data_IF_023702210784
#
_entry.id   IF_023702210784
#
_cell.length_a   1.000
_cell.length_b   1.000
_cell.length_c   1.000
_cell.angle_alpha   90.00
_cell.angle_beta   90.00
_cell.angle_gamma   90.00
#
_symmetry.space_group_name_H-M   'P 1'
#
loop_
_entity.id
_entity.type
_entity.pdbx_description
1 polymer ?
#
# COMPACT_ATOMS: atom_id res chain seq x y z
N UNK A 1 -6.24 25.17 -6.30
CA UNK A 1 -4.96 23.76 -6.32
C UNK A 1 -5.51 23.07 -5.51
N UNK A 2 -6.20 22.31 -5.33
CA UNK A 2 -6.18 21.41 -4.15
C UNK A 2 -6.91 19.88 -4.60
N UNK A 3 -6.25 19.38 -5.58
CA UNK A 3 -7.18 18.22 -6.31
C UNK A 3 -5.88 17.70 -5.74
N UNK A 4 -5.43 17.25 -6.15
CA UNK A 4 -3.72 16.72 -5.60
C UNK A 4 -3.72 15.38 -5.03
N UNK A 5 -3.64 16.20 -3.69
CA UNK A 5 -2.87 15.19 -2.44
C UNK A 5 -3.97 14.55 -2.13
N UNK A 6 -5.12 14.88 -2.24
CA UNK A 6 -6.71 13.91 -1.89
C UNK A 6 -7.04 12.49 -2.71
N UNK A 7 -6.85 13.04 -4.28
CA UNK A 7 -6.40 11.76 -5.32
C UNK A 7 -4.84 10.72 -5.33
N UNK A 8 -4.03 11.43 -5.05
CA UNK A 8 -2.79 10.54 -3.91
C UNK A 8 -2.68 9.99 -3.70
N UNK A 9 -3.85 10.28 -2.55
CA UNK A 9 -4.25 9.49 -1.37
C UNK A 9 -4.84 8.60 -1.49
N UNK A 10 -5.88 8.62 -2.13
CA UNK A 10 -6.86 7.92 -2.84
C UNK A 10 -6.21 6.84 -4.08
N UNK A 11 -5.15 7.23 -4.63
CA UNK A 11 -4.84 6.27 -5.62
C UNK A 11 -3.84 5.43 -4.72
N UNK A 12 -3.32 6.08 -3.73
CA UNK A 12 -2.05 5.19 -2.69
C UNK A 12 -2.93 3.85 -1.54
N UNK A 13 -4.38 4.45 -1.35
CA UNK A 13 -5.21 3.54 -0.88
C UNK A 13 -5.44 2.52 -1.83
N UNK A 14 -5.97 3.00 -2.76
CA UNK A 14 -6.51 1.87 -4.03
C UNK A 14 -5.14 0.66 -3.73
N UNK A 15 -3.99 1.27 -4.02
CA UNK A 15 -3.02 0.34 -3.93
C UNK A 15 -2.26 -0.94 -2.72
N UNK A 16 -2.60 -0.01 -1.86
CA UNK A 16 -2.44 -0.09 -0.65
C UNK A 16 -3.08 -1.83 -0.55
N UNK A 17 -4.81 -1.41 -0.78
CA UNK A 17 -5.51 -2.57 -0.41
C UNK A 17 -5.71 -3.48 -1.37
N UNK A 18 -5.20 -3.86 -2.97
CA UNK A 18 -5.09 -4.90 -3.48
C UNK A 18 -3.00 -5.24 -3.04
N UNK A 19 -2.68 -5.04 -2.74
CA UNK A 19 -1.03 -5.57 -2.13
C UNK A 19 -1.42 -6.32 -0.90
N UNK A 20 -2.80 -5.98 -0.21
CA UNK A 20 -2.55 -6.39 1.09
C UNK A 20 -3.38 -7.48 0.86
N UNK A 21 -4.27 -7.46 -0.40
CA UNK A 21 -5.00 -8.69 -0.25
C UNK A 21 -3.90 -9.96 -1.38
N UNK A 22 -3.08 -9.39 -2.08
CA UNK A 22 -2.05 -10.03 -2.55
C UNK A 22 -1.26 -10.94 -1.49
N UNK A 23 -1.03 -9.90 -0.70
CA UNK A 23 0.16 -10.64 0.89
C UNK A 23 -1.20 -11.96 1.07
N UNK A 24 -2.15 -11.63 1.47
CA UNK A 24 -2.93 -12.61 2.25
C UNK A 24 -3.28 -14.28 1.43
N UNK A 25 -2.84 -14.12 0.24
CA UNK A 25 -2.88 -14.76 -0.67
C UNK A 25 -1.73 -15.50 -0.76
N UNK A 26 -0.50 -14.56 -0.98
CA UNK A 26 0.74 -15.67 -0.90
C UNK A 26 1.38 -16.17 0.21
N UNK A 27 2.20 -17.54 -0.17
CA UNK A 27 3.04 -17.91 0.55
C UNK A 27 4.06 -18.09 1.57
N UNK A 28 4.22 -18.12 2.42
CA UNK A 28 5.31 -16.98 3.07
C UNK A 28 6.81 -17.11 2.27
N UNK A 29 7.48 -16.17 2.65
CA UNK A 29 8.92 -16.08 1.37
C UNK A 29 9.15 -14.29 1.79
N UNK A 30 10.53 -14.35 0.66
CA UNK A 30 11.04 -12.75 0.74
C UNK A 30 9.59 -12.01 -0.24
N UNK A 31 9.03 -12.76 -0.87
CA UNK A 31 8.51 -11.82 -1.70
C UNK A 31 7.49 -11.29 -0.81
N UNK A 32 6.56 -12.13 0.07
CA UNK A 32 5.75 -11.73 1.06
C UNK A 32 6.17 -10.54 2.00
N UNK A 33 7.54 -10.63 2.64
CA UNK A 33 7.97 -9.85 3.41
C UNK A 33 8.19 -8.53 2.59
N UNK A 34 8.95 -8.38 1.09
CA UNK A 34 9.01 -7.19 0.55
C UNK A 34 7.55 -6.75 0.06
N UNK A 35 6.56 -7.38 -0.04
CA UNK A 35 5.52 -6.65 -0.04
C UNK A 35 4.55 -6.11 1.21
N UNK A 36 4.70 -6.66 2.79
CA UNK A 36 4.52 -6.37 3.55
C UNK A 36 5.06 -5.15 3.62
N UNK A 37 6.60 -5.03 3.68
CA UNK A 37 7.54 -3.95 3.65
C UNK A 37 6.89 -2.56 2.87
N UNK A 38 6.38 -2.74 1.59
CA UNK A 38 6.10 -2.00 0.83
C UNK A 38 4.50 -1.10 1.30
N UNK A 39 3.91 -2.11 1.76
CA UNK A 39 2.02 -1.69 2.30
C UNK A 39 2.43 -0.82 3.66
N UNK A 40 3.67 -1.27 4.70
CA UNK A 40 4.01 -0.64 5.63
C UNK A 40 4.35 0.96 5.03
N UNK A 41 5.08 1.07 4.33
CA UNK A 41 5.56 2.43 3.85
C UNK A 41 4.78 3.23 3.40
N UNK A 42 3.58 2.96 2.35
CA UNK A 42 2.36 3.38 1.63
C UNK A 42 1.81 3.84 2.83
N UNK A 43 1.36 3.01 3.69
CA UNK A 43 0.52 3.45 4.85
C UNK A 43 1.16 4.46 6.05
N UNK A 44 2.23 4.26 6.32
CA UNK A 44 3.00 5.58 6.87
C UNK A 44 2.86 7.49 5.83
N UNK A 45 2.45 6.98 4.73
CA UNK A 45 2.87 8.18 3.63
C UNK A 45 1.36 8.57 3.76
N UNK A 46 0.25 7.93 3.67
CA UNK A 46 -0.98 8.31 4.45
C UNK A 46 -1.61 8.85 5.45
N UNK A 47 -0.02 8.66 6.52
CA UNK A 47 -0.44 8.81 7.85
C UNK A 47 0.03 10.53 8.16
N UNK A 48 1.20 10.53 7.50
CA UNK A 48 1.96 11.54 7.10
C UNK A 48 0.88 12.65 6.29
#
# INVERSE_FOLDING_TARGET
>A
MGMTDKQFNGFIRFILDDIKEVIETMEDGKGKEKLQKVAENLQQTLED
#
